data_IF_499852040025
#
_entry.id   IF_499852040025
#
_cell.length_a   1.000
_cell.length_b   1.000
_cell.length_c   1.000
_cell.angle_alpha   90.00
_cell.angle_beta   90.00
_cell.angle_gamma   90.00
#
_symmetry.space_group_name_H-M   'P 1'
#
loop_
_entity.id
_entity.type
_entity.pdbx_description
1 polymer ?
#
# COMPACT_ATOMS: atom_id res chain seq x y z
N UNK A 1 -40.41 54.28 -34.01
CA UNK A 1 -40.65 54.30 -32.79
C UNK A 1 -40.77 55.00 -31.22
N UNK A 2 -40.59 55.62 -30.65
CA UNK A 2 -40.31 55.65 -29.21
C UNK A 2 -38.90 55.01 -28.35
N UNK A 3 -38.71 56.45 -28.05
CA UNK A 3 -37.05 56.62 -27.25
C UNK A 3 -37.58 56.30 -25.63
N UNK A 4 -36.53 55.41 -24.71
CA UNK A 4 -37.21 55.70 -23.28
C UNK A 4 -35.58 55.04 -22.83
N UNK A 5 -34.71 55.27 -21.88
CA UNK A 5 -34.38 55.92 -21.00
C UNK A 5 -34.88 55.71 -19.80
N UNK A 6 -33.54 54.74 -18.93
CA UNK A 6 -33.92 54.56 -17.76
C UNK A 6 -33.20 53.55 -16.83
N UNK A 7 -31.64 53.75 -16.13
CA UNK A 7 -31.48 53.88 -15.22
C UNK A 7 -32.07 53.46 -13.70
N UNK A 8 -31.56 52.42 -13.53
CA UNK A 8 -31.69 51.30 -12.01
C UNK A 8 -31.22 49.78 -12.47
N UNK A 9 -30.95 48.95 -12.05
CA UNK A 9 -29.87 48.84 -10.88
C UNK A 9 -29.25 47.74 -10.67
N UNK A 10 -27.68 48.13 -10.68
CA UNK A 10 -26.97 48.32 -9.53
C UNK A 10 -27.30 48.06 -8.07
N UNK A 11 -27.94 46.42 -8.50
CA UNK A 11 -28.28 45.42 -7.57
C UNK A 11 -28.42 43.90 -8.06
N UNK A 12 -27.58 43.60 -8.51
CA UNK A 12 -26.75 42.22 -8.50
C UNK A 12 -25.46 41.86 -8.02
N UNK A 13 -24.87 42.68 -6.82
CA UNK A 13 -23.78 42.81 -6.08
C UNK A 13 -23.70 42.70 -4.63
N UNK A 14 -24.68 42.50 -4.34
CA UNK A 14 -25.08 42.12 -2.91
C UNK A 14 -26.14 40.63 -2.62
N UNK A 15 -26.05 40.21 -2.35
CA UNK A 15 -27.33 39.29 -1.49
C UNK A 15 -26.70 38.16 -1.92
N UNK A 16 -25.36 37.30 -2.11
CA UNK A 16 -25.17 35.85 -2.15
C UNK A 16 -24.01 35.84 -1.35
N UNK A 17 -23.85 36.53 -0.57
CA UNK A 17 -22.85 36.33 1.11
C UNK A 17 -23.78 36.22 2.09
N UNK A 18 -23.04 34.85 2.68
CA UNK A 18 -23.05 34.82 4.21
C UNK A 18 -24.37 34.36 5.03
N UNK A 19 -25.36 33.73 4.55
CA UNK A 19 -25.87 32.44 5.22
C UNK A 19 -25.85 30.97 5.18
N UNK A 20 -24.42 30.47 5.17
CA UNK A 20 -24.92 28.91 4.98
C UNK A 20 -25.46 28.60 6.56
N UNK A 21 -26.92 27.67 6.01
CA UNK A 21 -27.80 27.36 6.93
C UNK A 21 -26.87 25.93 8.26
N UNK A 22 -27.01 26.53 9.64
CA UNK A 22 -26.74 25.75 10.40
C UNK A 22 -26.96 24.05 10.29
N UNK A 23 -27.92 24.16 10.02
CA UNK A 23 -28.62 22.78 9.68
C UNK A 23 -27.99 21.43 8.19
N UNK A 24 -27.36 22.38 7.29
CA UNK A 24 -27.27 22.56 6.25
C UNK A 24 -25.34 21.73 6.72
N UNK A 25 -24.71 22.99 7.25
CA UNK A 25 -23.47 22.33 8.10
C UNK A 25 -23.10 21.44 8.88
N UNK A 26 -24.43 20.83 9.79
CA UNK A 26 -24.16 19.70 10.72
C UNK A 26 -24.42 18.69 10.02
N UNK A 27 -25.51 18.77 9.05
CA UNK A 27 -25.76 17.48 8.01
C UNK A 27 -24.21 17.30 6.96
N UNK A 28 -23.75 18.02 6.44
CA UNK A 28 -22.40 17.99 6.09
C UNK A 28 -21.73 16.98 6.83
N UNK A 29 -20.97 17.76 8.26
CA UNK A 29 -20.17 17.06 9.17
C UNK A 29 -20.50 15.75 9.46
N UNK A 30 -21.91 15.26 9.37
CA UNK A 30 -22.36 14.29 9.24
C UNK A 30 -21.94 12.86 8.50
N UNK A 31 -21.86 13.34 7.51
CA UNK A 31 -21.63 12.80 6.04
C UNK A 31 -20.39 12.98 5.90
N UNK A 32 -19.36 13.91 6.36
CA UNK A 32 -18.37 13.84 6.19
C UNK A 32 -17.75 12.25 7.33
N UNK A 33 -18.32 12.46 8.62
CA UNK A 33 -18.01 11.26 9.72
C UNK A 33 -18.30 9.91 9.26
N UNK A 34 -19.02 9.56 8.16
CA UNK A 34 -19.99 8.20 7.81
C UNK A 34 -18.74 8.22 6.67
N UNK A 35 -18.39 8.91 5.71
CA UNK A 35 -17.33 9.12 5.00
C UNK A 35 -16.19 8.52 5.46
N UNK A 36 -15.81 9.53 6.26
CA UNK A 36 -14.69 8.64 6.80
C UNK A 36 -14.54 7.11 7.40
N UNK A 37 -15.34 6.58 8.13
CA UNK A 37 -15.97 5.54 8.75
C UNK A 37 -15.58 4.69 7.45
N UNK A 38 -16.41 4.44 6.33
CA UNK A 38 -16.48 3.87 5.28
C UNK A 38 -15.11 3.81 5.21
N UNK A 39 -14.44 4.70 4.57
CA UNK A 39 -13.04 4.68 3.95
C UNK A 39 -12.11 3.70 4.80
N UNK A 40 -12.13 4.22 6.35
CA UNK A 40 -11.65 3.30 7.26
C UNK A 40 -11.34 1.91 7.20
N UNK A 41 -12.81 1.45 7.00
CA UNK A 41 -13.10 -0.12 7.09
C UNK A 41 -12.72 -0.25 5.81
N UNK A 42 -12.95 0.02 4.47
CA UNK A 42 -12.28 -0.21 3.46
C UNK A 42 -11.05 -0.70 3.26
N UNK A 43 -10.24 0.32 3.90
CA UNK A 43 -8.76 0.01 3.97
C UNK A 43 -8.53 -1.22 5.29
N UNK A 44 -9.12 -1.19 6.12
CA UNK A 44 -9.07 -2.08 6.95
C UNK A 44 -9.37 -3.49 5.86
N UNK A 45 -10.50 -3.64 5.95
CA UNK A 45 -11.08 -5.38 5.08
C UNK A 45 -9.71 -5.31 3.53
N UNK A 46 -9.60 -4.53 2.80
CA UNK A 46 -8.87 -4.66 1.92
C UNK A 46 -7.18 -4.76 2.40
N UNK A 47 -6.42 -3.84 3.54
CA UNK A 47 -5.34 -4.87 3.74
C UNK A 47 -5.32 -6.54 4.66
N UNK A 48 -6.24 -6.18 5.30
CA UNK A 48 -6.88 -8.00 6.02
C UNK A 48 -7.22 -9.00 4.60
N UNK A 49 -7.78 -8.79 3.91
CA UNK A 49 -7.84 -9.61 3.00
C UNK A 49 -6.35 -9.81 1.47
N UNK A 50 -5.54 -8.62 1.61
CA UNK A 50 -4.52 -8.99 1.05
C UNK A 50 -3.55 -9.81 1.89
N UNK A 51 -3.35 -9.49 3.19
CA UNK A 51 -2.87 -10.51 4.11
C UNK A 51 -2.70 -11.77 3.85
N UNK A 52 -4.85 -12.46 4.51
CA UNK A 52 -5.16 -13.75 4.26
C UNK A 52 -4.80 -14.31 2.92
N UNK A 53 -4.61 -13.79 1.76
CA UNK A 53 -4.40 -13.99 0.15
C UNK A 53 -2.87 -14.43 0.08
N UNK A 54 -1.86 -13.55 0.98
CA UNK A 54 -0.83 -13.89 1.64
C UNK A 54 -0.11 -14.56 1.87
N UNK A 55 -1.01 -15.42 2.41
CA UNK A 55 -0.42 -15.69 4.08
C UNK A 55 -1.04 -17.31 3.60
N UNK A 56 -2.32 -17.70 2.60
CA UNK A 56 -2.83 -18.42 2.08
C UNK A 56 -1.34 -19.51 0.89
N UNK A 57 -1.21 -18.21 0.04
CA UNK A 57 0.08 -18.35 -1.19
C UNK A 57 0.83 -18.95 -0.07
N UNK A 58 2.04 -18.39 0.61
CA UNK A 58 3.08 -18.68 1.40
C UNK A 58 2.93 -20.26 1.67
N UNK A 59 1.81 -20.38 2.69
CA UNK A 59 1.60 -21.81 3.51
C UNK A 59 1.93 -23.06 2.09
N UNK A 60 0.70 -22.58 0.46
CA UNK A 60 0.68 -23.67 -0.47
C UNK A 60 2.13 -23.51 -0.72
N UNK A 61 3.55 -22.40 -0.90
CA UNK A 61 4.54 -22.79 -1.36
C UNK A 61 5.48 -23.44 -0.36
N UNK A 62 5.16 -23.30 1.07
CA UNK A 62 6.29 -23.95 1.63
C UNK A 62 6.68 -25.16 1.76
N UNK A 63 5.75 -26.11 1.21
CA UNK A 63 6.29 -27.95 1.02
C UNK A 63 7.30 -27.77 0.03
N UNK A 64 7.06 -26.84 -1.16
CA UNK A 64 7.84 -26.52 -2.52
C UNK A 64 9.23 -25.97 -2.30
N UNK A 65 9.92 -24.96 -1.16
CA UNK A 65 10.28 -24.58 -0.59
C UNK A 65 11.24 -25.68 0.14
N UNK A 66 10.57 -26.32 1.14
CA UNK A 66 11.50 -27.80 1.69
C UNK A 66 11.91 -28.81 0.86
N UNK A 67 11.11 -28.99 -0.29
CA UNK A 67 12.03 -29.83 -1.41
C UNK A 67 12.93 -29.15 -2.00
N UNK A 68 12.73 -27.74 -2.48
CA UNK A 68 13.96 -27.65 -3.08
C UNK A 68 14.91 -27.32 -2.08
N UNK A 69 15.07 -27.14 -0.52
CA UNK A 69 16.07 -26.54 -0.14
C UNK A 69 16.89 -28.18 0.06
N UNK A 70 16.06 -29.41 0.00
CA UNK A 70 16.96 -30.37 0.70
C UNK A 70 17.92 -30.62 -1.11
N UNK A 71 17.02 -30.47 -2.30
CA UNK A 71 17.75 -30.45 -3.61
C UNK A 71 19.09 -29.60 -3.43
N UNK A 72 19.19 -28.32 -2.50
CA UNK A 72 20.07 -27.40 -2.79
C UNK A 72 21.23 -27.96 -1.99
N UNK A 73 20.86 -28.10 -0.57
CA UNK A 73 21.61 -29.25 0.03
C UNK A 73 22.97 -30.08 -0.49
N UNK A 74 22.46 -30.63 -1.81
CA UNK A 74 23.34 -31.48 -2.60
C UNK A 74 24.49 -30.66 -3.31
N UNK A 75 23.97 -29.38 -3.94
CA UNK A 75 24.90 -28.24 -4.51
C UNK A 75 25.70 -27.28 -3.58
N UNK A 76 27.39 -27.50 -3.60
CA UNK A 76 28.35 -27.09 -3.20
C UNK A 76 27.87 -25.61 -3.71
N UNK A 77 28.54 -24.45 -2.17
CA UNK A 77 28.45 -23.10 -2.46
C UNK A 77 27.19 -22.67 -3.75
N UNK A 78 25.70 -23.20 -3.66
CA UNK A 78 24.58 -22.89 -4.53
C UNK A 78 24.00 -21.28 -3.88
N UNK A 79 24.15 -20.65 -2.53
CA UNK A 79 23.49 -19.31 -2.60
C UNK A 79 24.44 -18.60 -2.53
N UNK A 80 26.10 -18.96 -2.20
CA UNK A 80 27.16 -18.18 -2.29
C UNK A 80 26.77 -17.57 -4.22
N UNK A 81 27.37 -18.60 -4.88
CA UNK A 81 27.31 -18.43 -6.39
C UNK A 81 25.91 -17.68 -6.90
N UNK A 82 24.69 -18.07 -6.54
CA UNK A 82 23.33 -17.33 -6.65
C UNK A 82 23.53 -16.10 -6.40
N UNK A 83 23.89 -15.66 -5.10
CA UNK A 83 23.75 -14.10 -5.02
C UNK A 83 25.19 -13.41 -5.34
N UNK A 84 26.25 -13.92 -5.45
CA UNK A 84 27.50 -13.25 -6.69
C UNK A 84 26.87 -12.77 -7.98
N UNK A 85 25.64 -13.92 -8.28
CA UNK A 85 25.42 -13.61 -9.74
C UNK A 85 23.98 -12.77 -9.75
N UNK A 86 23.76 -12.10 -8.87
CA UNK A 86 22.80 -11.15 -8.97
C UNK A 86 23.16 -9.68 -8.35
N UNK A 87 23.30 -9.03 -9.20
CA UNK A 87 24.04 -7.84 -9.42
C UNK A 87 23.57 -6.62 -8.17
N UNK A 88 22.39 -6.73 -7.56
CA UNK A 88 21.49 -5.85 -6.68
C UNK A 88 22.38 -6.43 -5.25
N UNK A 89 22.51 -7.51 -5.08
CA UNK A 89 23.09 -8.73 -3.82
C UNK A 89 24.32 -8.91 -3.58
N UNK A 90 25.06 -8.91 -5.00
CA UNK A 90 26.70 -8.70 -4.86
C UNK A 90 27.19 -7.71 -3.85
N UNK A 91 26.68 -6.46 -4.28
CA UNK A 91 27.12 -5.41 -3.78
C UNK A 91 27.26 -5.48 -1.83
N UNK A 92 26.01 -6.30 -1.29
CA UNK A 92 26.09 -6.34 -0.35
C UNK A 92 26.66 -7.47 0.62
N UNK A 93 27.78 -8.40 -0.35
CA UNK A 93 28.61 -9.70 -0.02
C UNK A 93 29.97 -8.48 0.63
N UNK A 94 30.01 -8.64 2.06
CA UNK A 94 31.50 -8.36 2.41
C UNK A 94 32.00 -9.74 2.79
N UNK A 95 33.47 -9.35 2.63
CA UNK A 95 34.37 -10.93 3.23
C UNK A 95 34.00 -11.78 4.65
N UNK A 96 33.46 -10.78 5.23
CA UNK A 96 32.75 -11.63 6.45
C UNK A 96 31.39 -12.33 6.58
N UNK A 97 30.29 -11.46 5.55
CA UNK A 97 29.37 -12.32 4.75
C UNK A 97 29.56 -13.92 4.17
N UNK A 98 30.85 -13.98 3.32
CA UNK A 98 30.85 -14.94 2.80
C UNK A 98 31.23 -16.50 3.68
N UNK A 99 31.81 -15.96 4.81
CA UNK A 99 31.96 -17.20 6.03
C UNK A 99 30.96 -17.00 6.13
N UNK A 100 29.87 -16.53 6.35
CA UNK A 100 28.86 -16.70 7.52
C UNK A 100 27.65 -18.13 6.54
N UNK A 101 27.84 -17.82 4.75
CA UNK A 101 27.29 -18.83 4.54
C UNK A 101 27.45 -19.76 3.79
N UNK A 102 28.42 -20.20 4.33
CA UNK A 102 29.28 -21.25 3.68
C UNK A 102 29.11 -22.22 4.89
N UNK A 103 28.14 -22.13 6.15
CA UNK A 103 27.70 -22.64 7.07
C UNK A 103 26.23 -23.01 7.14
N UNK A 104 25.36 -23.25 5.64
CA UNK A 104 23.81 -23.64 6.31
C UNK A 104 23.11 -22.54 6.07
N UNK A 105 23.30 -21.54 5.94
CA UNK A 105 22.60 -20.89 6.31
C UNK A 105 21.00 -21.14 5.08
N UNK A 106 19.50 -21.74 5.86
CA UNK A 106 18.85 -21.79 5.18
C UNK A 106 18.12 -20.11 5.26
N UNK A 107 17.93 -19.71 3.97
CA UNK A 107 17.41 -18.06 3.61
C UNK A 107 16.24 -18.28 3.06
N UNK A 108 14.80 -18.92 4.18
CA UNK A 108 13.68 -18.76 3.77
C UNK A 108 13.06 -17.66 4.23
N UNK A 109 12.27 -17.53 2.70
CA UNK A 109 11.63 -16.05 2.59
C UNK A 109 10.67 -16.67 4.01
N UNK A 110 10.50 -15.75 4.89
CA UNK A 110 9.98 -15.95 6.24
C UNK A 110 8.73 -14.67 5.66
N UNK A 111 7.57 -14.87 5.49
CA UNK A 111 6.46 -13.81 5.07
C UNK A 111 6.27 -12.51 6.30
N UNK A 112 6.49 -11.45 5.72
CA UNK A 112 6.42 -10.70 6.83
C UNK A 112 4.92 -10.75 7.51
N UNK A 113 5.05 -10.79 8.91
CA UNK A 113 3.80 -11.21 9.90
C UNK A 113 3.39 -9.94 9.92
#
# INVERSE_FOLDING_TARGET
MVVEKGKKSKLIEKEHSDHIDGELIISVEKLQEIQEELEKHIDEEASDKALEVGQKYNEICRPFYVKQNEIIKAIPDFWLTAFLSHLALYYLLTEENQKGTMNGGNYEKKGNK
#
